data_IF_247862719402
#
_entry.id   IF_247862719402
#
_cell.length_a   1.000
_cell.length_b   1.000
_cell.length_c   1.000
_cell.angle_alpha   90.00
_cell.angle_beta   90.00
_cell.angle_gamma   90.00
#
_symmetry.space_group_name_H-M   'P 1'
#
loop_
_entity.id
_entity.type
_entity.pdbx_description
1 polymer ?
#
# COMPACT_ATOMS: atom_id res chain seq x y z
N UNK A 1 -13.03 24.49 3.04
CA UNK A 1 -12.65 23.42 2.54
C UNK A 1 -14.58 22.74 3.92
N UNK A 2 -15.28 22.33 3.48
CA UNK A 2 -16.28 21.93 4.79
C UNK A 2 -15.48 20.94 5.58
N UNK A 3 -15.97 20.59 6.69
CA UNK A 3 -14.92 19.68 7.76
C UNK A 3 -15.27 18.63 7.53
N UNK A 4 -16.29 18.30 6.63
CA UNK A 4 -16.74 16.82 6.02
C UNK A 4 -15.29 16.23 5.47
N UNK A 5 -14.70 17.28 4.25
CA UNK A 5 -13.78 16.45 2.94
C UNK A 5 -12.23 16.51 3.88
N UNK A 6 -12.39 17.45 5.36
CA UNK A 6 -10.92 17.13 5.88
C UNK A 6 -10.76 15.73 6.23
N UNK A 7 -11.43 14.77 6.84
CA UNK A 7 -10.92 13.67 7.10
C UNK A 7 -10.41 12.12 6.04
N UNK A 8 -11.47 12.43 5.12
CA UNK A 8 -10.88 11.68 3.75
C UNK A 8 -9.50 12.40 3.08
N UNK A 9 -9.34 13.57 3.06
CA UNK A 9 -8.10 14.03 2.49
C UNK A 9 -7.05 13.59 3.71
N UNK A 10 -7.51 13.92 4.75
CA UNK A 10 -6.28 13.74 6.37
C UNK A 10 -5.89 11.90 5.68
N UNK A 11 -6.67 11.13 5.69
CA UNK A 11 -6.52 9.75 5.87
C UNK A 11 -5.85 9.50 4.56
N UNK A 12 -6.72 9.95 3.75
CA UNK A 12 -5.36 9.43 2.00
C UNK A 12 -4.33 9.50 2.00
N UNK A 13 -3.74 11.18 2.75
CA UNK A 13 -2.54 11.67 2.97
C UNK A 13 -1.61 10.55 4.11
N UNK A 14 -2.24 10.34 4.87
CA UNK A 14 -1.25 9.81 5.60
C UNK A 14 -1.09 8.27 5.55
N UNK A 15 -2.29 7.65 4.95
CA UNK A 15 -2.06 6.55 4.16
C UNK A 15 -0.84 6.19 3.23
N UNK A 16 -0.89 7.25 2.51
CA UNK A 16 -0.05 7.64 0.72
C UNK A 16 1.26 7.95 1.46
N UNK A 17 1.35 8.73 2.34
CA UNK A 17 2.64 9.48 3.35
C UNK A 17 3.20 7.70 3.74
N UNK A 18 2.90 7.46 4.87
CA UNK A 18 2.78 5.94 5.31
C UNK A 18 4.00 5.04 4.06
N UNK A 19 3.28 4.76 3.24
CA UNK A 19 3.82 4.17 2.28
C UNK A 19 4.19 4.27 1.42
N UNK A 20 5.26 5.46 1.05
CA UNK A 20 6.30 5.74 0.69
C UNK A 20 6.95 5.95 2.05
N UNK A 21 7.36 6.36 2.98
CA UNK A 21 8.25 6.23 4.14
C UNK A 21 8.81 4.81 4.29
N UNK A 22 7.85 3.33 4.45
CA UNK A 22 8.51 2.67 4.27
C UNK A 22 8.62 1.58 3.19
N UNK A 23 8.41 2.52 2.16
CA UNK A 23 8.68 1.04 0.80
C UNK A 23 10.11 2.36 0.34
N UNK A 24 10.31 3.33 0.60
CA UNK A 24 11.49 4.17 0.53
C UNK A 24 12.64 3.91 1.33
N UNK A 25 12.13 3.90 2.41
CA UNK A 25 13.41 3.33 3.65
C UNK A 25 13.79 1.74 2.55
N UNK A 26 12.42 0.61 2.69
CA UNK A 26 13.17 -0.64 2.33
C UNK A 26 14.09 -0.56 1.07
N UNK A 27 13.46 0.31 -0.29
CA UNK A 27 14.28 1.01 -1.31
C UNK A 27 15.87 1.20 -0.94
N UNK A 28 16.23 2.47 -0.46
CA UNK A 28 17.11 2.66 0.61
C UNK A 28 17.95 2.20 1.00
N UNK A 29 17.32 0.76 2.28
CA UNK A 29 18.07 -0.32 2.56
C UNK A 29 18.75 -0.86 1.54
N UNK A 30 18.13 -1.69 0.44
CA UNK A 30 18.04 -2.50 -0.54
C UNK A 30 19.52 -1.79 -1.22
N UNK A 31 19.34 -0.52 -1.81
CA UNK A 31 20.43 -0.29 -3.00
C UNK A 31 21.26 0.93 -2.11
N UNK A 32 21.29 1.25 -1.02
CA UNK A 32 21.87 2.54 -0.49
C UNK A 32 22.73 1.73 0.65
N UNK A 33 22.07 1.10 1.44
CA UNK A 33 22.35 0.82 2.66
C UNK A 33 23.42 -0.56 2.91
N UNK A 34 22.63 -1.37 2.69
CA UNK A 34 23.11 -3.00 2.23
C UNK A 34 24.47 -2.84 1.44
N UNK A 35 24.60 -2.72 0.30
CA UNK A 35 25.82 -1.77 -0.41
C UNK A 35 26.98 -1.12 0.20
N UNK A 36 26.68 -0.04 1.05
CA UNK A 36 27.50 0.64 2.11
C UNK A 36 27.89 -0.47 3.23
N UNK A 37 27.63 -0.85 3.38
CA UNK A 37 27.24 -2.06 4.47
C UNK A 37 28.94 -3.19 4.17
N UNK A 38 28.67 -3.92 3.03
CA UNK A 38 29.70 -4.79 2.22
C UNK A 38 31.05 -4.45 2.92
N UNK A 39 31.42 -3.03 2.69
CA UNK A 39 32.34 -3.04 3.31
C UNK A 39 32.91 -2.94 4.74
N UNK A 40 31.92 -3.21 5.65
CA UNK A 40 32.13 -3.29 6.39
C UNK A 40 33.22 -4.64 7.35
N UNK A 41 33.92 -4.40 8.33
CA UNK A 41 34.01 -5.63 9.11
C UNK A 41 33.08 -6.41 9.76
N UNK A 42 33.11 -7.86 10.15
CA UNK A 42 31.68 -8.81 10.62
C UNK A 42 31.06 -7.79 11.55
N UNK A 43 31.86 -7.59 12.40
CA UNK A 43 31.55 -6.94 13.98
C UNK A 43 30.97 -5.55 13.73
N UNK A 44 31.43 -4.52 12.93
CA UNK A 44 30.88 -3.66 12.67
C UNK A 44 29.50 -3.50 12.22
N UNK A 45 29.33 -4.55 10.94
CA UNK A 45 28.13 -4.70 9.93
C UNK A 45 27.13 -5.10 11.11
N UNK A 46 27.48 -6.27 11.80
CA UNK A 46 26.54 -6.96 12.66
C UNK A 46 25.98 -5.61 13.63
N UNK A 47 26.98 -5.22 14.32
CA UNK A 47 26.46 -3.75 15.21
C UNK A 47 25.90 -2.68 14.71
N UNK A 48 26.15 -2.32 12.96
CA UNK A 48 25.36 -1.68 12.35
C UNK A 48 23.96 -2.05 12.41
N UNK A 49 23.55 -2.98 11.67
CA UNK A 49 22.75 -3.98 11.48
C UNK A 49 21.35 -3.82 12.51
N UNK A 50 22.11 -4.48 13.76
CA UNK A 50 21.41 -4.42 14.76
C UNK A 50 20.26 -2.75 15.12
N UNK A 51 21.45 -2.43 15.33
CA UNK A 51 20.87 -0.51 15.72
C UNK A 51 19.99 -0.21 14.42
N UNK A 52 20.31 -0.36 13.51
CA UNK A 52 18.98 0.18 12.42
C UNK A 52 17.76 -0.39 12.31
N UNK A 53 18.34 -2.24 12.35
CA UNK A 53 16.92 -2.40 12.35
C UNK A 53 16.06 -2.49 13.80
N UNK A 54 16.64 -2.30 15.26
CA UNK A 54 16.44 -1.85 16.52
C UNK A 54 15.11 -0.81 16.29
N UNK A 55 15.89 0.30 15.53
CA UNK A 55 15.24 1.48 15.24
C UNK A 55 14.00 1.17 14.39
N UNK A 56 14.08 0.99 12.76
CA UNK A 56 13.31 0.20 11.66
C UNK A 56 12.12 -0.17 12.40
N UNK A 57 12.28 -1.46 13.14
CA UNK A 57 11.35 -2.09 13.42
C UNK A 57 9.97 -1.25 14.08
N UNK A 58 10.39 -0.01 14.86
CA UNK A 58 9.30 0.69 15.42
C UNK A 58 8.28 1.14 14.17
N UNK A 59 9.14 2.03 13.18
CA UNK A 59 8.59 2.10 11.89
C UNK A 59 7.70 1.36 10.95
N UNK A 60 8.28 0.04 11.21
CA UNK A 60 7.68 -0.96 10.42
C UNK A 60 6.46 -1.03 11.16
N UNK A 61 6.59 -1.46 12.30
CA UNK A 61 4.72 -1.92 12.81
C UNK A 61 4.45 -0.84 13.15
N UNK A 62 4.40 0.53 13.59
CA UNK A 62 3.73 1.63 13.34
C UNK A 62 3.39 2.08 12.11
N UNK A 63 3.72 1.54 11.10
CA UNK A 63 3.06 2.11 9.42
C UNK A 63 2.23 0.81 8.98
N UNK A 64 2.65 -0.02 9.64
CA UNK A 64 1.42 -1.22 9.17
C UNK A 64 0.28 -1.25 9.60
N UNK A 65 0.74 -0.52 11.23
CA UNK A 65 -0.85 -0.38 11.67
C UNK A 65 -1.81 0.96 11.28
N UNK A 66 -0.76 2.23 10.83
CA UNK A 66 -1.15 2.87 10.01
C UNK A 66 -1.89 2.97 8.82
N UNK A 67 -1.31 2.16 8.18
CA UNK A 67 -1.95 1.70 6.56
C UNK A 67 -3.04 0.31 6.65
N UNK A 68 -2.88 -0.32 7.59
CA UNK A 68 -4.59 -0.98 8.24
C UNK A 68 -5.04 0.05 8.42
N UNK A 69 -5.08 0.73 9.37
CA UNK A 69 -6.48 1.56 9.80
C UNK A 69 -6.90 2.81 8.60
N UNK A 70 -5.45 3.51 7.80
CA UNK A 70 -6.19 4.90 7.12
C UNK A 70 -6.91 3.73 6.05
N UNK A 71 -6.04 2.46 5.72
CA UNK A 71 -6.29 1.55 4.06
C UNK A 71 -7.65 0.87 4.37
N UNK A 72 -8.10 0.84 5.61
CA UNK A 72 -10.11 0.36 5.82
C UNK A 72 -10.76 1.48 5.63
N UNK A 73 -10.53 2.43 6.35
CA UNK A 73 -11.08 3.47 6.44
C UNK A 73 -11.46 4.03 4.81
N UNK A 74 -10.50 4.14 3.81
CA UNK A 74 -10.08 4.44 2.74
C UNK A 74 -11.43 3.69 1.95
N UNK A 75 -10.98 2.48 2.00
CA UNK A 75 -11.96 1.54 1.57
C UNK A 75 -13.32 1.89 1.99
N UNK A 76 -13.67 1.47 3.06
CA UNK A 76 -15.07 1.28 3.27
C UNK A 76 -16.16 2.63 3.60
N UNK A 77 -15.45 3.74 3.91
CA UNK A 77 -16.10 5.11 4.02
C UNK A 77 -16.06 5.89 2.76
N UNK A 78 -14.93 5.63 2.10
CA UNK A 78 -14.82 6.60 0.72
C UNK A 78 -14.85 5.94 -0.40
N UNK A 79 -14.24 4.72 -0.82
CA UNK A 79 -14.16 4.15 -2.11
C UNK A 79 -15.67 2.97 -2.38
N UNK A 80 -15.58 2.54 -1.31
CA UNK A 80 -17.00 1.09 -1.43
C UNK A 80 -18.05 1.79 -1.95
N UNK A 81 -18.69 3.08 -1.54
CA UNK A 81 -20.18 3.64 -1.42
C UNK A 81 -20.37 3.96 -3.03
N UNK A 82 -19.26 4.79 -3.93
CA UNK A 82 -18.82 5.03 -5.12
C UNK A 82 -19.12 4.38 -6.12
N UNK A 83 -18.86 3.00 -5.34
CA UNK A 83 -18.64 1.33 -6.72
C UNK A 83 -19.19 0.53 -6.14
N UNK A 84 -20.44 0.80 -6.43
CA UNK A 84 -21.29 -0.36 -5.62
C UNK A 84 -21.89 -1.20 -7.05
N UNK A 85 -21.93 -2.48 -6.60
CA UNK A 85 -22.05 -3.28 -8.45
C UNK A 85 -20.95 -3.17 -9.05
N UNK A 86 -19.56 -2.53 -9.00
CA UNK A 86 -18.33 -2.85 -9.91
C UNK A 86 -17.73 -3.82 -9.50
N UNK A 87 -17.89 -5.34 -10.02
CA UNK A 87 -17.21 -6.46 -10.01
C UNK A 87 -15.81 -6.77 -9.71
N UNK A 88 -15.40 -5.78 -10.99
CA UNK A 88 -14.00 -6.31 -11.61
C UNK A 88 -13.25 -4.93 -10.49
N UNK A 89 -14.00 -4.13 -10.32
CA UNK A 89 -13.04 -2.73 -8.94
C UNK A 89 -13.16 -3.77 -7.60
N UNK A 90 -13.85 -4.43 -7.13
CA UNK A 90 -13.77 -5.07 -6.24
C UNK A 90 -12.85 -5.93 -5.96
N UNK A 91 -12.75 -6.83 -7.07
CA UNK A 91 -11.65 -8.26 -7.63
C UNK A 91 -10.30 -7.33 -7.31
N UNK A 92 -10.03 -6.21 -7.83
CA UNK A 92 -8.49 -5.88 -7.93
C UNK A 92 -8.28 -5.37 -6.73
N UNK A 93 -8.97 -4.27 -6.05
CA UNK A 93 -8.88 -4.03 -4.63
C UNK A 93 -9.07 -5.22 -3.91
N UNK A 94 -9.37 -6.24 -3.86
CA UNK A 94 -9.23 -7.65 -2.65
C UNK A 94 -8.17 -8.10 -3.36
N UNK A 95 -7.45 -8.36 -4.28
CA UNK A 95 -6.03 -8.31 -4.89
C UNK A 95 -5.29 -7.80 -4.06
N UNK A 96 -5.08 -6.15 -4.69
CA UNK A 96 -4.17 -5.69 -3.34
C UNK A 96 -4.24 -5.28 -2.40
N UNK A 97 -4.98 -5.92 -1.80
CA UNK A 97 -4.82 -5.97 0.13
C UNK A 97 -4.37 -7.34 0.43
N UNK A 98 -4.80 -8.24 -0.18
CA UNK A 98 -3.82 -9.64 -0.09
C UNK A 98 -2.45 -9.69 -0.56
N UNK A 99 -2.01 -8.79 -1.07
CA UNK A 99 -0.49 -8.04 -1.60
C UNK A 99 -0.15 -7.59 -0.45
N UNK A 100 -0.66 -6.61 -0.10
CA UNK A 100 -0.25 -5.41 0.97
C UNK A 100 -0.11 -6.03 2.19
N UNK A 101 -0.97 -7.60 2.33
CA UNK A 101 -0.95 -8.11 3.82
C UNK A 101 0.49 -9.55 3.54
N UNK A 102 0.65 -9.84 2.34
CA UNK A 102 2.02 -10.71 1.89
C UNK A 102 2.68 -9.58 2.52
N UNK A 103 3.01 -8.15 2.03
CA UNK A 103 4.09 -7.41 1.68
C UNK A 103 4.13 -7.11 3.81
N UNK A 104 3.30 -6.97 4.51
CA UNK A 104 3.15 -6.46 5.82
C UNK A 104 4.07 -7.43 6.76
N UNK A 105 3.45 -9.00 6.34
CA UNK A 105 4.11 -9.96 6.65
C UNK A 105 5.67 -10.14 6.71
N UNK A 106 6.06 -9.70 5.31
CA UNK A 106 7.62 -9.94 5.05
C UNK A 106 8.49 -8.91 5.62
N UNK A 107 7.58 -7.60 5.85
CA UNK A 107 8.27 -6.42 6.51
C UNK A 107 8.17 -6.78 7.99
N UNK A 108 7.25 -7.55 8.30
CA UNK A 108 7.52 -7.85 9.86
C UNK A 108 8.66 -8.99 10.11
N UNK A 109 8.29 -10.12 9.07
CA UNK A 109 9.60 -10.85 9.19
C UNK A 109 10.89 -10.38 9.36
N UNK A 110 11.15 -9.53 8.39
CA UNK A 110 12.78 -8.94 8.31
C UNK A 110 13.23 -8.06 9.57
N UNK A 111 12.16 -7.42 10.22
CA UNK A 111 12.52 -6.81 11.61
C UNK A 111 12.08 -7.20 12.79
N UNK A 112 11.66 -8.72 12.87
CA UNK A 112 11.54 -9.51 13.93
C UNK A 112 12.46 -10.23 14.33
N UNK A 113 12.46 -11.22 15.59
CA UNK A 113 13.25 -11.66 16.02
C UNK A 113 12.80 -13.16 15.80
N UNK A 114 11.70 -13.90 15.92
CA UNK A 114 11.20 -14.94 15.82
C UNK A 114 12.16 -16.48 14.96
N UNK A 115 12.79 -16.91 15.46
CA UNK A 115 13.18 -18.48 14.63
C UNK A 115 13.34 -18.82 13.87
N UNK A 116 11.49 -19.30 13.74
CA UNK A 116 10.45 -19.55 12.54
C UNK A 116 10.76 -18.76 11.14
N UNK A 117 11.23 -17.45 11.54
CA UNK A 117 11.35 -16.60 10.13
C UNK A 117 13.17 -16.01 9.50
N UNK A 118 13.67 -16.84 10.75
CA UNK A 118 15.12 -16.24 10.21
C UNK A 118 15.42 -17.05 8.96
N UNK A 119 15.09 -18.07 7.85
CA UNK A 119 15.58 -17.83 6.33
C UNK A 119 15.08 -16.25 5.85
N UNK A 120 14.00 -15.87 6.28
CA UNK A 120 13.68 -14.84 5.47
C UNK A 120 14.70 -13.91 5.23
N UNK A 121 15.44 -13.73 6.86
CA UNK A 121 16.31 -12.70 7.39
C UNK A 121 17.66 -12.67 6.75
N UNK A 122 17.91 -14.04 6.63
CA UNK A 122 19.25 -15.10 5.98
C UNK A 122 19.01 -14.12 4.40
N UNK A 123 18.17 -14.50 3.93
CA UNK A 123 18.23 -14.06 2.73
C UNK A 123 17.53 -12.33 2.32
N UNK A 124 17.77 -11.27 3.43
CA UNK A 124 17.09 -10.15 3.40
C UNK A 124 17.30 -9.84 2.26
N UNK A 125 18.13 -9.70 1.14
CA UNK A 125 18.57 -9.02 -0.12
C UNK A 125 17.71 -9.28 -1.02
N UNK A 126 17.26 -10.88 -1.29
CA UNK A 126 15.84 -11.26 -2.18
C UNK A 126 14.81 -10.73 -1.54
N UNK A 127 14.40 -11.04 0.16
CA UNK A 127 13.43 -10.83 0.79
C UNK A 127 12.74 -9.08 0.42
N UNK A 128 13.98 -8.39 0.80
CA UNK A 128 13.84 -6.60 -0.11
C UNK A 128 13.33 -6.60 -1.35
N UNK A 129 13.93 -7.28 -1.82
CA UNK A 129 13.56 -7.57 -3.74
C UNK A 129 12.15 -7.22 -3.78
N UNK A 130 11.78 -8.35 -3.50
CA UNK A 130 10.58 -9.28 -3.31
C UNK A 130 9.35 -7.94 -2.99
N UNK A 131 9.67 -7.53 -1.98
CA UNK A 131 8.70 -6.51 -1.17
C UNK A 131 8.67 -5.37 -1.84
N UNK A 132 9.98 -4.42 -2.71
CA UNK A 132 9.84 -3.30 -3.43
C UNK A 132 8.80 -3.68 -4.43
N UNK A 133 9.10 -5.19 -5.38
CA UNK A 133 8.12 -5.78 -6.35
C UNK A 133 6.73 -5.52 -6.36
N UNK A 134 6.43 -6.19 -4.97
CA UNK A 134 4.84 -6.22 -4.53
C UNK A 134 4.43 -4.88 -3.90
N UNK A 135 5.49 -3.95 -3.65
CA UNK A 135 4.73 -2.60 -3.57
C UNK A 135 4.33 -1.78 -4.66
N UNK A 136 5.59 -1.95 -5.73
CA UNK A 136 4.99 -1.72 -7.01
C UNK A 136 3.86 -1.44 -7.36
N UNK A 137 3.67 -3.37 -7.50
CA UNK A 137 2.54 -4.24 -8.15
C UNK A 137 0.88 -3.27 -7.35
N UNK A 138 1.33 -2.95 -6.36
CA UNK A 138 0.24 -2.53 -5.71
C UNK A 138 -0.09 -1.17 -5.76
N UNK A 139 0.99 -0.14 -5.86
CA UNK A 139 0.86 0.99 -6.60
C UNK A 139 0.67 1.07 -8.12
N UNK A 140 1.01 0.14 -8.61
CA UNK A 140 0.36 0.31 -10.08
C UNK A 140 -1.21 0.01 -10.23
N UNK A 141 -1.88 -0.83 -9.78
CA UNK A 141 -2.96 -1.43 -9.23
C UNK A 141 -3.71 -0.35 -8.54
N UNK A 142 -3.23 0.40 -8.03
CA UNK A 142 -4.32 1.84 -7.20
C UNK A 142 -3.88 2.57 -8.23
N UNK A 143 -3.14 2.95 -8.84
CA UNK A 143 -3.03 4.06 -10.34
C UNK A 143 -3.85 3.68 -11.33
N UNK A 144 -3.90 2.02 -11.55
CA UNK A 144 -4.87 2.12 -12.68
C UNK A 144 -6.94 2.16 -12.22
N UNK A 145 -6.68 1.76 -11.02
CA UNK A 145 -8.19 2.42 -10.11
C UNK A 145 -8.35 3.59 -10.15
N UNK A 146 -7.46 4.02 -10.13
CA UNK A 146 -7.61 5.61 -10.12
C UNK A 146 -8.45 6.11 -11.54
N UNK A 147 -7.20 5.75 -12.58
CA UNK A 147 -7.86 6.46 -13.57
C UNK A 147 -9.01 5.93 -14.61
N UNK A 148 -9.42 4.52 -14.46
CA UNK A 148 -10.54 4.00 -14.26
C UNK A 148 -12.14 5.05 -13.83
N UNK A 149 -12.85 4.94 -14.42
CA UNK A 149 -14.20 5.67 -14.80
C UNK A 149 -15.09 5.07 -13.50
N UNK A 150 -15.79 5.13 -12.64
CA UNK A 150 -16.79 4.58 -12.46
C UNK A 150 -18.05 4.06 -12.80
N UNK A 151 -18.60 2.94 -12.67
CA UNK A 151 -19.54 2.68 -13.55
C UNK A 151 -21.00 3.50 -13.45
N UNK A 152 -21.64 3.95 -14.55
CA UNK A 152 -22.97 4.64 -14.14
C UNK A 152 -23.99 3.60 -13.71
N UNK A 153 -24.73 4.08 -12.35
CA UNK A 153 -25.16 3.27 -11.73
C UNK A 153 -26.44 2.83 -12.84
N UNK A 154 -27.65 1.97 -12.63
CA UNK A 154 -28.49 1.76 -13.54
C UNK A 154 -29.36 3.39 -13.60
N UNK A 155 -29.89 3.45 -12.49
CA UNK A 155 -30.66 4.48 -12.53
C UNK A 155 -30.23 5.91 -12.99
N UNK A 156 -28.45 6.11 -13.38
CA UNK A 156 -28.19 7.72 -14.54
C UNK A 156 -28.25 7.57 -15.56
N UNK A 157 -27.89 5.64 -15.84
CA UNK A 157 -28.09 5.36 -17.32
C UNK A 157 -29.50 5.62 -17.83
N UNK A 158 -30.14 4.81 -17.45
CA UNK A 158 -32.09 4.98 -17.54
C UNK A 158 -32.58 6.82 -17.42
N UNK A 159 -31.85 7.37 -16.60
CA UNK A 159 -32.34 8.60 -16.65
C UNK A 159 -31.42 9.02 -17.93
N UNK A 160 -30.55 9.29 -17.99
CA UNK A 160 -29.59 9.89 -19.35
C UNK A 160 -30.03 9.19 -20.80
N UNK A 161 -31.32 7.91 -20.92
CA UNK A 161 -31.71 7.69 -21.85
C UNK A 161 -32.61 8.18 -22.00
N UNK A 162 -33.28 8.22 -21.48
CA UNK A 162 -34.83 9.05 -21.28
C UNK A 162 -34.42 10.41 -21.70
N UNK A 163 -34.06 11.38 -21.39
CA UNK A 163 -33.01 12.32 -21.93
C UNK A 163 -32.71 12.86 -22.82
N UNK A 164 -31.88 11.90 -23.23
CA UNK A 164 -31.70 11.93 -25.01
C UNK A 164 -32.29 11.33 -25.74
N UNK A 165 -33.91 10.72 -25.40
CA UNK A 165 -34.93 10.38 -26.19
C UNK A 165 -35.68 11.56 -26.75
N UNK A 166 -36.18 12.03 -25.60
CA UNK A 166 -36.47 13.25 -25.73
C UNK A 166 -35.94 14.33 -26.65
N UNK A 167 -34.74 14.75 -27.02
CA UNK A 167 -33.99 15.59 -27.69
C UNK A 167 -33.80 14.75 -29.04
N UNK A 168 -34.42 14.04 -29.19
CA UNK A 168 -34.17 13.29 -30.47
C UNK A 168 -35.70 13.40 -31.27
N UNK A 169 -36.42 13.51 -30.21
CA UNK A 169 -37.89 13.59 -30.95
C UNK A 169 -38.34 15.25 -30.77
N UNK A 170 -37.63 16.11 -30.40
CA UNK A 170 -37.89 17.37 -30.43
C UNK A 170 -37.13 18.05 -31.14
#
# INVERSE_FOLDING_TARGET
>A
MENEQLLPLISRVVHVATAIVLVGGSVFMRFALMPAAEELGQAEHDGLRERVLGRWRRFVHGGIALLLLSGLYNYLAVMRPAHQGDGPYHMLVGIKMLLALVLFFLASALVGRSQALKGLRDKARRTLVVMIALAALIVAISGYLKIRSVPRTSGEAETAMVIGFWDRVA
#
